data_IF_608475799775
#
_entry.id   IF_608475799775
#
_cell.length_a   1.000
_cell.length_b   1.000
_cell.length_c   1.000
_cell.angle_alpha   90.00
_cell.angle_beta   90.00
_cell.angle_gamma   90.00
#
_symmetry.space_group_name_H-M   'P 1'
#
loop_
_entity.id
_entity.type
_entity.pdbx_description
1 polymer ?
#
# COMPACT_ATOMS: atom_id res chain seq x y z
N UNK A 1 -0.58 -6.56 8.39
CA UNK A 1 -0.64 -5.79 7.93
C UNK A 1 -1.83 -5.14 8.28
N UNK A 2 -3.34 -5.47 8.11
CA UNK A 2 -4.17 -4.87 8.34
C UNK A 2 -4.57 -5.01 10.24
N UNK A 3 -3.84 -5.28 10.80
CA UNK A 3 -3.88 -5.38 12.21
C UNK A 3 -3.20 -4.06 12.89
N UNK A 4 -2.24 -3.37 12.35
CA UNK A 4 -1.64 -2.67 12.44
C UNK A 4 -1.51 -1.23 12.04
N UNK A 5 -2.53 -1.30 10.91
CA UNK A 5 -3.24 -0.41 9.96
C UNK A 5 -1.81 0.22 9.18
N UNK A 6 -0.90 -0.28 8.72
CA UNK A 6 -0.05 -0.07 7.32
C UNK A 6 -0.50 -0.14 6.37
N UNK A 7 -0.10 0.92 5.57
CA UNK A 7 -1.03 0.46 3.77
C UNK A 7 0.19 -0.38 3.51
N UNK A 8 -1.17 -1.65 2.68
CA UNK A 8 -0.75 -1.85 1.59
C UNK A 8 -1.63 -2.54 0.28
N UNK A 9 -0.60 -3.25 -0.27
CA UNK A 9 -0.94 -3.66 -1.52
C UNK A 9 -1.44 -4.87 -1.89
N UNK A 10 -2.12 -5.53 -2.32
CA UNK A 10 -2.27 -6.90 -3.04
C UNK A 10 -2.79 -6.93 -4.12
N UNK A 11 -3.31 -6.32 -4.85
CA UNK A 11 -3.73 -6.17 -6.34
C UNK A 11 -2.11 -5.56 -7.02
N UNK A 12 -2.74 -5.92 -8.04
CA UNK A 12 -1.25 -5.43 -9.40
C UNK A 12 -1.18 -3.68 -8.84
N UNK A 13 -0.08 -3.38 -8.53
CA UNK A 13 0.67 -2.04 -8.53
C UNK A 13 0.71 -1.32 -9.34
N UNK A 14 0.15 -0.08 -9.76
CA UNK A 14 -0.46 0.58 -10.66
C UNK A 14 1.02 1.31 -10.82
N UNK A 15 1.65 1.57 -12.09
CA UNK A 15 2.64 2.27 -12.82
C UNK A 15 2.50 3.44 -12.18
N UNK A 16 3.27 4.72 -11.53
CA UNK A 16 3.39 6.43 -10.67
C UNK A 16 2.49 5.69 -9.66
N UNK A 17 2.56 4.63 -9.04
CA UNK A 17 2.14 4.70 -7.88
C UNK A 17 2.71 5.69 -6.54
N UNK A 18 3.77 5.72 -6.86
CA UNK A 18 5.02 6.57 -5.86
C UNK A 18 5.47 7.75 -6.89
N UNK A 19 5.82 7.74 -7.89
CA UNK A 19 6.39 8.49 -8.67
C UNK A 19 5.74 9.50 -9.28
N UNK A 20 4.05 8.92 -9.47
CA UNK A 20 3.22 10.13 -9.46
C UNK A 20 1.98 9.87 -8.90
N UNK A 21 2.44 10.11 -7.68
CA UNK A 21 1.66 10.35 -5.96
C UNK A 21 1.00 11.10 -6.18
N UNK A 22 0.83 12.09 -6.67
CA UNK A 22 -0.44 13.59 -6.59
C UNK A 22 -1.67 13.23 -7.82
N UNK A 23 -1.35 11.71 -8.90
CA UNK A 23 -2.70 11.70 -9.52
C UNK A 23 -3.26 10.57 -8.83
N UNK A 24 -2.28 9.79 -8.05
CA UNK A 24 -3.22 8.56 -7.32
C UNK A 24 -3.90 8.98 -6.39
N UNK A 25 -3.80 10.41 -5.46
CA UNK A 25 -4.13 10.95 -4.26
C UNK A 25 -5.58 11.41 -5.32
N UNK A 26 -5.87 11.89 -6.77
CA UNK A 26 -6.79 12.49 -7.29
C UNK A 26 -7.90 11.25 -7.63
N UNK A 27 -6.81 10.07 -7.57
CA UNK A 27 -8.03 8.87 -7.44
C UNK A 27 -8.65 8.22 -6.67
N UNK A 28 -7.70 8.60 -5.44
CA UNK A 28 -8.13 8.54 -3.91
C UNK A 28 -9.50 9.34 -3.73
N UNK A 29 -9.35 10.67 -3.97
CA UNK A 29 -10.41 11.52 -3.85
C UNK A 29 -11.45 11.24 -4.30
N UNK A 30 -11.48 10.84 -5.89
CA UNK A 30 -12.42 10.73 -6.98
C UNK A 30 -13.45 9.48 -6.19
N UNK A 31 -13.44 8.20 -5.18
CA UNK A 31 -13.14 7.20 -4.87
C UNK A 31 -14.48 7.86 -3.52
N UNK A 32 -13.21 8.64 -2.43
CA UNK A 32 -14.02 9.02 -1.23
C UNK A 32 -15.47 10.60 -2.13
N UNK A 33 -15.53 10.85 -3.12
CA UNK A 33 -16.55 11.72 -3.60
C UNK A 33 -17.52 10.55 -4.28
N UNK A 34 -17.38 9.50 -4.62
CA UNK A 34 -18.31 8.77 -4.98
C UNK A 34 -18.92 8.44 -3.54
N UNK A 35 -18.11 8.31 -2.76
CA UNK A 35 -19.05 7.35 -1.47
C UNK A 35 -19.65 8.64 -1.31
N UNK A 36 -19.85 9.46 -1.17
CA UNK A 36 -20.04 11.18 -0.80
C UNK A 36 -21.39 10.92 -1.54
N UNK A 37 -21.15 10.62 -2.64
CA UNK A 37 -22.41 11.28 -3.52
C UNK A 37 -23.66 10.11 -3.22
N UNK A 38 -23.62 8.50 -2.81
CA UNK A 38 -24.50 7.52 -1.97
C UNK A 38 -24.74 8.23 -0.85
N UNK A 39 -24.01 8.80 0.07
CA UNK A 39 -25.14 10.06 1.04
C UNK A 39 -25.50 10.86 0.79
N UNK A 40 -25.85 11.68 0.09
CA UNK A 40 -26.41 13.02 -0.34
C UNK A 40 -27.34 12.89 -1.55
N UNK A 41 -28.08 11.90 -1.68
CA UNK A 41 -28.82 11.43 -1.97
C UNK A 41 -28.77 12.03 -3.70
N UNK A 42 -27.57 12.45 -4.34
CA UNK A 42 -27.32 12.62 -5.43
C UNK A 42 -27.27 11.39 -6.40
N UNK A 43 -27.36 9.90 -5.61
CA UNK A 43 -27.33 8.92 -6.54
C UNK A 43 -29.11 8.84 -6.88
N UNK A 44 -29.90 8.95 -5.91
CA UNK A 44 -31.29 9.37 -6.83
C UNK A 44 -31.80 10.03 -8.14
N UNK A 45 -30.87 11.08 -7.94
CA UNK A 45 -31.44 11.47 -9.22
C UNK A 45 -30.72 11.15 -10.51
N UNK A 46 -29.75 10.34 -10.52
CA UNK A 46 -29.39 9.50 -11.43
C UNK A 46 -29.95 8.80 -12.18
N UNK A 47 -29.88 8.40 -13.37
CA UNK A 47 -30.50 7.20 -14.16
C UNK A 47 -30.03 5.60 -14.11
N UNK A 48 -30.30 4.54 -13.80
CA UNK A 48 -30.25 3.10 -13.78
C UNK A 48 -28.63 2.96 -14.26
N UNK A 49 -28.37 3.54 -15.48
CA UNK A 49 -27.00 3.30 -16.54
C UNK A 49 -26.25 3.67 -15.62
N UNK A 50 -26.30 4.69 -15.26
CA UNK A 50 -25.06 5.85 -14.57
C UNK A 50 -24.59 5.65 -13.43
N UNK A 51 -25.82 5.07 -12.18
CA UNK A 51 -25.60 4.63 -10.95
C UNK A 51 -24.72 3.36 -11.06
N UNK A 52 -24.99 2.85 -12.29
CA UNK A 52 -24.10 1.28 -12.52
C UNK A 52 -23.31 1.39 -12.88
N UNK A 53 -22.52 2.37 -13.35
CA UNK A 53 -21.30 2.92 -13.99
C UNK A 53 -20.89 3.29 -12.89
N UNK A 54 -21.27 4.10 -12.17
CA UNK A 54 -20.43 4.36 -11.11
C UNK A 54 -19.89 3.81 -9.83
N UNK A 55 -20.98 3.01 -9.43
CA UNK A 55 -21.19 1.83 -8.89
C UNK A 55 -19.43 0.67 -9.78
N UNK A 56 -19.60 0.37 -10.37
CA UNK A 56 -18.14 -0.39 -11.33
C UNK A 56 -17.13 0.28 -10.99
N UNK A 57 -16.94 1.50 -11.19
CA UNK A 57 -16.08 2.43 -10.97
C UNK A 57 -15.15 2.72 -9.90
N UNK A 58 -16.31 2.99 -8.73
CA UNK A 58 -16.11 2.80 -7.37
C UNK A 58 -15.48 1.41 -6.76
N UNK A 59 -16.22 0.58 -7.35
CA UNK A 59 -15.82 -0.63 -7.15
C UNK A 59 -13.94 -0.86 -7.25
N UNK A 60 -14.02 -0.28 -8.75
CA UNK A 60 -12.25 -1.13 -9.09
C UNK A 60 -11.31 -0.03 -8.42
N UNK A 61 -12.25 1.02 -8.03
CA UNK A 61 -11.01 1.84 -7.22
C UNK A 61 -10.39 1.63 -6.00
N UNK A 62 -11.69 1.26 -5.36
CA UNK A 62 -11.62 0.14 -3.76
C UNK A 62 -10.75 -1.21 -3.82
N UNK A 63 -10.97 -1.72 -4.71
CA UNK A 63 -9.90 -3.02 -5.06
C UNK A 63 -8.54 -2.32 -5.25
N UNK A 64 -8.08 -1.50 -5.78
CA UNK A 64 -6.42 -1.46 -6.58
C UNK A 64 -6.13 -0.64 -5.61
N UNK A 65 -7.04 0.54 -4.76
CA UNK A 65 -6.71 1.60 -4.15
C UNK A 65 -7.15 1.69 -2.34
N UNK A 66 -8.05 0.99 -2.46
CA UNK A 66 -8.59 1.18 -1.24
C UNK A 66 -7.78 0.89 0.06
N UNK A 67 -6.65 0.34 0.28
CA UNK A 67 -6.22 -0.27 1.63
C UNK A 67 -4.53 0.74 1.33
N UNK A 68 -4.87 1.54 0.40
CA UNK A 68 -3.75 2.73 0.97
C UNK A 68 -4.37 4.25 0.58
N UNK A 69 -6.00 4.31 0.83
CA UNK A 69 -6.77 5.58 0.99
C UNK A 69 -6.36 6.61 1.85
N UNK A 70 -5.51 6.09 3.13
CA UNK A 70 -5.36 6.49 3.85
C UNK A 70 -3.86 7.65 3.94
N UNK A 71 -3.16 6.56 3.15
CA UNK A 71 -1.59 7.14 2.50
C UNK A 71 -1.24 8.55 1.98
N UNK A 72 -1.31 9.75 3.22
CA UNK A 72 -1.09 11.13 2.62
C UNK A 72 -0.04 11.13 2.47
N UNK A 73 1.32 10.69 2.55
CA UNK A 73 2.45 10.73 2.10
C UNK A 73 3.62 9.76 1.45
N UNK A 74 4.46 9.89 1.03
CA UNK A 74 5.38 8.72 0.62
C UNK A 74 5.48 7.72 1.72
N UNK A 75 6.05 6.80 1.62
CA UNK A 75 6.50 5.26 2.51
C UNK A 75 7.73 5.88 2.78
N UNK A 76 8.16 5.49 4.39
CA UNK A 76 9.43 5.93 4.27
C UNK A 76 10.45 4.56 3.96
N UNK A 77 9.98 3.33 3.97
CA UNK A 77 10.43 2.00 3.14
C UNK A 77 9.43 1.27 2.75
N UNK A 78 9.51 0.55 2.27
CA UNK A 78 8.81 -0.78 1.53
C UNK A 78 9.26 -2.10 1.85
N UNK A 79 8.31 -2.97 2.12
CA UNK A 79 8.28 -4.33 1.98
C UNK A 79 8.07 -5.20 0.81
N UNK A 80 8.65 -5.98 0.42
CA UNK A 80 8.46 -6.67 -1.22
C UNK A 80 7.83 -7.77 -0.79
N UNK A 81 7.09 -8.23 -1.33
CA UNK A 81 7.09 -10.20 -1.60
C UNK A 81 6.84 -10.37 -3.33
N UNK A 82 8.23 -11.18 -3.73
CA UNK A 82 7.79 -11.26 -5.12
C UNK A 82 8.72 -10.22 -6.14
N UNK A 83 10.05 -9.76 -5.86
CA UNK A 83 10.35 -8.92 -6.42
C UNK A 83 10.41 -8.82 -8.08
N UNK A 84 10.18 -10.05 -8.25
CA UNK A 84 10.24 -10.27 -10.50
C UNK A 84 8.69 -9.89 -10.77
N UNK A 85 7.76 -10.18 -9.75
CA UNK A 85 6.31 -9.59 -10.34
C UNK A 85 6.44 -8.29 -9.92
N UNK A 86 6.85 -7.65 -8.99
CA UNK A 86 6.76 -6.17 -8.56
C UNK A 86 7.90 -4.95 -9.06
N UNK A 87 8.84 -5.60 -9.96
CA UNK A 87 9.94 -4.81 -10.45
C UNK A 87 9.21 -3.47 -10.92
N UNK A 88 8.35 -3.10 -10.75
CA UNK A 88 7.88 -1.94 -10.60
C UNK A 88 7.61 -0.93 -9.46
N UNK A 89 7.47 -1.73 -8.55
CA UNK A 89 7.61 -1.02 -7.10
C UNK A 89 9.08 -0.76 -7.24
N UNK A 90 9.65 -1.92 -7.11
CA UNK A 90 11.22 -1.65 -6.44
C UNK A 90 11.92 -0.27 -7.12
N UNK A 91 11.50 -0.27 -8.68
CA UNK A 91 12.36 1.03 -9.61
C UNK A 91 11.54 2.31 -8.87
N UNK A 92 10.21 2.26 -8.93
CA UNK A 92 9.71 3.41 -8.13
C UNK A 92 10.30 3.79 -6.93
N UNK A 93 10.81 3.06 -5.93
CA UNK A 93 10.75 2.78 -4.78
C UNK A 93 12.51 3.71 -5.13
N UNK A 94 13.41 2.98 -5.55
CA UNK A 94 14.54 2.90 -6.23
C UNK A 94 15.27 4.35 -6.54
N UNK A 95 13.76 5.03 -7.29
CA UNK A 95 13.78 6.27 -8.18
C UNK A 95 13.77 7.45 -7.28
N UNK A 96 13.33 6.80 -6.05
CA UNK A 96 12.85 8.16 -5.05
C UNK A 96 13.80 7.63 -3.50
N UNK A 97 14.59 6.80 -4.00
CA UNK A 97 15.58 6.85 -2.81
C UNK A 97 15.07 6.14 -1.64
N UNK A 98 13.45 5.47 -1.78
CA UNK A 98 12.92 4.65 -0.82
C UNK A 98 13.56 3.30 -0.03
N UNK A 99 13.78 3.13 1.09
CA UNK A 99 14.90 2.12 0.96
C UNK A 99 13.55 0.69 0.77
N UNK A 100 14.31 -0.27 0.57
CA UNK A 100 13.79 -1.81 -0.10
C UNK A 100 13.33 -2.83 0.99
N UNK A 101 12.71 -3.07 1.34
CA UNK A 101 13.36 -4.29 2.18
C UNK A 101 12.20 -5.45 1.02
N UNK A 102 13.26 -6.67 0.83
CA UNK A 102 12.56 -7.68 -0.33
C UNK A 102 12.59 -8.98 -0.01
N UNK A 103 11.41 -10.12 0.18
CA UNK A 103 11.65 -11.83 0.41
C UNK A 103 12.48 -11.64 -1.40
N UNK A 104 13.51 -12.07 -1.51
CA UNK A 104 14.34 -12.75 -2.62
C UNK A 104 14.47 -14.35 -3.10
N UNK A 105 13.54 -14.71 -4.12
CA UNK A 105 13.92 -16.09 -4.63
C UNK A 105 15.08 -15.87 -5.67
N UNK A 106 14.95 -17.60 -5.74
CA UNK A 106 15.78 -18.11 -7.25
C UNK A 106 15.73 -17.12 -8.32
N UNK A 107 14.53 -16.66 -8.70
CA UNK A 107 14.06 -16.30 -9.67
C UNK A 107 14.53 -14.52 -9.91
N UNK A 108 14.81 -14.00 -8.41
CA UNK A 108 14.72 -12.66 -8.48
C UNK A 108 16.21 -12.38 -8.71
N UNK A 109 16.42 -10.75 -9.35
CA UNK A 109 18.26 -10.20 -8.82
C UNK A 109 17.78 -9.06 -7.60
N UNK A 110 18.48 -8.88 -6.86
CA UNK A 110 18.63 -9.09 -5.45
C UNK A 110 19.30 -7.64 -5.36
N UNK A 111 20.33 -7.04 -6.49
CA UNK A 111 20.75 -6.05 -6.57
C UNK A 111 19.95 -4.53 -6.79
N UNK A 112 18.74 -4.55 -6.99
CA UNK A 112 18.46 -3.59 -6.43
C UNK A 112 17.37 -3.33 -5.25
N UNK A 113 17.87 -4.53 -4.46
CA UNK A 113 17.16 -4.33 -3.00
C UNK A 113 18.25 -4.10 -2.10
N UNK A 114 17.45 -3.04 -0.72
CA UNK A 114 18.59 -2.66 -0.10
C UNK A 114 18.76 -3.69 1.24
N UNK A 115 17.64 -4.62 1.01
CA UNK A 115 17.73 -5.53 2.22
C UNK A 115 17.10 -6.88 1.85
N UNK A 116 17.41 -7.40 1.28
CA UNK A 116 17.18 -8.38 0.73
C UNK A 116 17.13 -9.81 1.71
N UNK A 117 16.38 -10.39 1.61
CA UNK A 117 15.91 -11.86 2.60
C UNK A 117 15.78 -12.75 1.73
N UNK A 118 16.62 -13.93 1.79
CA UNK A 118 16.56 -15.05 0.99
C UNK A 118 15.38 -15.88 1.52
N UNK A 119 14.17 -16.01 0.75
CA UNK A 119 13.71 -16.77 0.86
C UNK A 119 12.80 -17.26 -0.27
N UNK A 120 11.71 -18.15 -0.14
CA UNK A 120 11.09 -18.85 -1.40
C UNK A 120 9.52 -17.78 -0.89
N UNK A 121 9.57 -17.13 -2.10
CA UNK A 121 8.58 -16.48 -2.22
C UNK A 121 6.97 -16.78 -3.32
N UNK A 122 6.78 -18.07 -3.15
CA UNK A 122 5.64 -18.48 -3.80
C UNK A 122 4.90 -19.84 -2.80
N UNK A 123 5.79 -20.31 -1.74
CA UNK A 123 4.98 -20.69 -0.52
C UNK A 123 4.47 -20.23 0.89
N UNK A 124 2.74 -20.03 0.82
CA UNK A 124 2.05 -19.22 1.73
C UNK A 124 2.86 -19.40 3.13
N UNK A 125 3.22 -20.66 3.19
CA UNK A 125 3.94 -20.66 4.96
C UNK A 125 5.17 -19.69 5.26
N UNK A 126 6.31 -20.10 4.49
CA UNK A 126 7.17 -19.48 4.29
C UNK A 126 6.64 -17.88 4.08
N UNK A 127 5.61 -17.06 3.27
CA UNK A 127 5.28 -15.86 3.17
C UNK A 127 4.47 -15.30 4.31
N UNK A 128 3.91 -16.15 5.10
CA UNK A 128 2.75 -16.00 6.28
C UNK A 128 4.24 -15.57 7.37
N UNK A 129 4.92 -16.33 7.24
CA UNK A 129 6.24 -16.07 8.64
C UNK A 129 7.23 -15.20 8.87
N UNK A 130 7.58 -15.14 7.42
CA UNK A 130 8.40 -13.63 7.31
C UNK A 130 7.30 -12.51 7.44
N UNK A 131 6.29 -12.52 7.06
CA UNK A 131 5.01 -11.30 6.97
C UNK A 131 5.04 -11.06 8.75
N UNK A 132 4.83 -12.61 9.44
CA UNK A 132 4.41 -12.48 11.17
C UNK A 132 5.82 -11.41 11.77
N UNK A 133 6.70 -11.99 11.22
CA UNK A 133 8.03 -11.36 11.84
C UNK A 133 8.12 -9.70 11.73
N UNK A 134 8.07 -9.46 10.17
CA UNK A 134 8.15 -7.92 9.81
C UNK A 134 7.21 -7.07 10.75
N UNK A 135 5.81 -7.67 10.82
CA UNK A 135 5.03 -7.19 11.34
C UNK A 135 4.91 -6.93 12.91
N UNK A 136 5.67 -8.07 13.28
CA UNK A 136 5.54 -7.81 14.82
C UNK A 136 7.05 -6.34 14.98
N UNK A 137 7.76 -6.68 14.21
CA UNK A 137 9.10 -5.70 14.23
C UNK A 137 8.19 -3.88 13.97
N UNK A 138 7.54 -3.93 12.86
CA UNK A 138 6.66 -2.59 12.74
C UNK A 138 5.95 -2.14 14.05
N UNK A 139 5.17 -3.18 14.46
CA UNK A 139 4.74 -2.94 15.42
C UNK A 139 5.06 -2.34 16.95
N UNK A 140 6.18 -2.86 16.68
CA UNK A 140 7.48 -2.46 18.08
C UNK A 140 7.88 -0.99 17.47
N UNK A 141 8.53 -0.90 17.07
CA UNK A 141 8.90 0.58 16.00
C UNK A 141 7.64 1.57 16.28
N UNK A 142 6.51 1.48 15.83
CA UNK A 142 5.54 2.26 16.28
C UNK A 142 5.11 2.54 17.74
N UNK A 143 5.17 1.29 18.50
CA UNK A 143 5.34 1.73 19.81
C UNK A 143 6.21 2.51 20.68
N UNK A 144 7.53 2.48 20.27
CA UNK A 144 8.87 3.37 20.37
C UNK A 144 8.57 4.24 20.50
N UNK A 145 8.39 4.52 19.04
CA UNK A 145 7.68 5.77 18.71
C UNK A 145 6.75 6.94 18.92
N UNK A 146 5.94 6.25 19.97
CA UNK A 146 4.24 6.72 20.37
C UNK A 146 5.33 7.26 22.17
N UNK A 147 5.82 6.27 22.33
CA UNK A 147 6.52 6.13 23.82
C UNK A 147 7.29 7.45 23.77
N UNK A 148 8.22 7.93 22.75
CA UNK A 148 9.03 9.09 22.77
C UNK A 148 8.21 10.51 22.45
N UNK A 149 7.42 10.43 21.24
CA UNK A 149 6.64 11.05 21.38
C UNK A 149 5.47 12.01 23.10
N UNK A 150 5.06 10.92 23.19
CA UNK A 150 4.51 10.91 24.80
C UNK A 150 5.68 11.72 25.70
N UNK A 151 7.32 11.44 25.65
CA UNK A 151 8.05 12.16 27.02
C UNK A 151 8.50 13.06 26.05
N UNK A 152 8.75 13.57 25.08
CA UNK A 152 9.01 14.86 24.20
C UNK A 152 7.55 15.61 24.27
N UNK A 153 6.72 15.24 24.59
CA UNK A 153 5.42 16.51 25.21
C UNK A 153 5.39 16.58 26.68
N UNK A 154 6.10 15.74 27.55
CA UNK A 154 5.93 15.91 28.77
C UNK A 154 6.94 16.67 29.54
N UNK A 155 8.42 17.34 28.49
CA UNK A 155 9.14 18.04 28.68
C UNK A 155 8.91 19.64 28.32
#
# INVERSE_FOLDING_TARGET
>A
MKAINIPYVTERWPGGMLTNFPTIRKAVKKMSAIDKMGTDGTFETLSKRERLQIARQRAKLEKNLGSIADLTRLPAAMFIVDVHKEYIAVREANRLNIPVFAMVDTNSDPRDIDFPIPANDDASKSISLIIDFVTEAIAEGLNERKMEKEKDAAE
#
